data_IF_884722579518
#
_entry.id   IF_884722579518
#
_cell.length_a   1.000
_cell.length_b   1.000
_cell.length_c   1.000
_cell.angle_alpha   90.00
_cell.angle_beta   90.00
_cell.angle_gamma   90.00
#
_symmetry.space_group_name_H-M   'P 1'
#
loop_
_entity.id
_entity.type
_entity.pdbx_description
1 polymer ?
#
# COMPACT_ATOMS: atom_id res chain seq x y z
N UNK A 1 21.23 -30.74 4.17
CA UNK A 1 21.50 -30.35 3.27
C UNK A 1 22.79 -29.06 3.74
N UNK A 2 23.98 -29.46 3.57
CA UNK A 2 24.43 -28.52 4.37
C UNK A 2 25.61 -27.78 3.51
N UNK A 3 25.88 -26.47 3.65
CA UNK A 3 26.68 -25.48 2.77
C UNK A 3 27.43 -25.08 3.52
N UNK A 4 28.87 -25.69 3.32
CA UNK A 4 29.96 -25.45 3.76
C UNK A 4 30.17 -23.76 3.32
N UNK A 5 30.54 -22.65 4.09
CA UNK A 5 31.19 -21.53 3.36
C UNK A 5 33.11 -21.48 3.63
N UNK A 6 33.95 -21.61 2.75
CA UNK A 6 34.98 -21.62 3.05
C UNK A 6 35.39 -19.96 2.99
N UNK A 7 36.44 -19.85 3.98
CA UNK A 7 37.48 -18.87 4.08
C UNK A 7 38.76 -19.00 3.86
N UNK A 8 39.04 -18.04 2.80
CA UNK A 8 40.57 -18.28 2.42
C UNK A 8 41.53 -17.57 3.30
N UNK A 9 42.23 -18.38 4.20
CA UNK A 9 43.53 -17.76 5.03
C UNK A 9 44.72 -17.46 3.83
N UNK A 10 45.16 -16.32 3.87
CA UNK A 10 46.51 -15.79 3.19
C UNK A 10 47.18 -14.94 4.54
N UNK A 11 47.57 -15.84 5.16
CA UNK A 11 49.12 -14.50 6.48
C UNK A 11 50.07 -14.56 5.39
N UNK A 12 50.42 -13.46 4.91
CA UNK A 12 52.00 -13.02 4.72
C UNK A 12 52.26 -11.66 4.85
N UNK A 13 53.15 -12.43 6.46
CA UNK A 13 54.04 -10.90 7.40
C UNK A 13 55.71 -10.93 6.22
N UNK A 14 55.28 -9.64 6.56
CA UNK A 14 57.01 -8.92 6.06
C UNK A 14 57.13 -8.08 7.22
N UNK A 15 58.38 -8.36 7.65
CA UNK A 15 58.54 -7.30 9.04
C UNK A 15 59.29 -6.57 8.48
N UNK A 16 59.29 -5.37 9.02
CA UNK A 16 60.03 -3.83 8.58
C UNK A 16 59.71 -3.55 10.00
N UNK A 17 61.07 -3.39 11.12
CA UNK A 17 60.84 -3.23 12.46
C UNK A 17 60.63 -1.54 12.55
N UNK A 18 59.87 -0.96 13.44
CA UNK A 18 59.99 0.30 14.60
C UNK A 18 58.81 0.07 14.97
N UNK A 19 59.11 0.45 16.43
CA UNK A 19 58.67 0.36 17.68
C UNK A 19 58.03 1.74 17.63
N UNK A 20 56.88 1.97 18.03
CA UNK A 20 55.78 3.68 18.06
C UNK A 20 54.91 3.03 18.64
N UNK A 21 54.61 4.15 19.69
CA UNK A 21 53.89 3.94 21.00
C UNK A 21 52.30 4.04 20.78
N UNK A 22 51.31 3.33 21.00
CA UNK A 22 49.77 3.79 21.30
C UNK A 22 49.51 4.80 22.27
N UNK A 23 48.87 5.55 22.25
CA UNK A 23 47.83 6.68 22.89
C UNK A 23 47.37 8.08 22.65
N UNK A 24 46.36 8.73 22.65
CA UNK A 24 44.93 7.99 22.63
C UNK A 24 44.48 9.74 21.87
N UNK A 25 43.22 9.22 20.89
CA UNK A 25 42.49 10.54 20.59
C UNK A 25 41.13 9.52 21.34
N UNK A 26 40.25 10.11 22.28
CA UNK A 26 38.89 10.41 22.08
C UNK A 26 38.46 11.33 21.49
N UNK A 27 37.15 11.38 20.69
CA UNK A 27 36.03 11.49 21.63
C UNK A 27 34.81 11.16 21.02
N UNK A 28 33.82 10.06 21.43
CA UNK A 28 32.35 10.14 20.92
C UNK A 28 31.76 9.78 20.16
N UNK A 29 31.62 8.57 19.68
CA UNK A 29 30.56 7.97 18.62
C UNK A 29 29.76 7.64 19.71
N UNK A 30 28.80 8.65 19.92
CA UNK A 30 27.57 7.54 20.45
C UNK A 30 26.44 7.25 19.55
N UNK A 31 27.02 5.81 19.36
CA UNK A 31 25.86 4.73 18.60
C UNK A 31 25.94 3.53 19.06
N UNK A 32 25.96 3.24 20.49
CA UNK A 32 25.91 2.27 21.12
C UNK A 32 24.86 2.33 21.73
N UNK A 33 23.82 1.00 21.54
CA UNK A 33 22.96 -0.07 22.35
C UNK A 33 21.55 0.66 22.12
N UNK A 34 21.12 0.03 21.08
CA UNK A 34 19.75 -0.79 21.07
C UNK A 34 20.09 -1.79 20.40
N UNK A 35 21.18 -2.88 20.93
CA UNK A 35 21.45 -3.95 19.54
C UNK A 35 21.63 -5.46 20.83
N UNK A 36 20.51 -5.80 21.40
CA UNK A 36 20.44 -7.09 22.50
C UNK A 36 18.88 -7.08 22.58
N UNK A 37 18.05 -6.88 22.22
CA UNK A 37 16.83 -7.46 22.45
C UNK A 37 15.85 -7.41 21.46
N UNK A 38 15.82 -7.14 19.63
CA UNK A 38 15.47 -7.54 18.75
C UNK A 38 14.95 -9.08 18.67
N UNK A 39 14.36 -9.80 19.33
CA UNK A 39 14.06 -10.98 18.81
C UNK A 39 12.65 -10.84 18.31
N UNK A 40 12.93 -11.30 16.73
CA UNK A 40 12.35 -11.59 15.83
C UNK A 40 11.13 -13.29 16.43
N UNK A 41 10.38 -12.68 17.18
CA UNK A 41 9.54 -13.88 17.55
C UNK A 41 9.23 -15.00 16.47
N UNK A 42 8.52 -14.50 14.90
CA UNK A 42 8.18 -15.10 14.21
C UNK A 42 8.26 -14.51 13.39
N UNK A 43 8.69 -15.06 11.90
CA UNK A 43 7.89 -14.76 10.44
C UNK A 43 7.36 -15.85 10.17
N UNK A 44 6.27 -15.20 10.37
CA UNK A 44 5.08 -16.39 9.70
C UNK A 44 5.15 -16.45 8.12
N UNK A 45 5.26 -16.70 7.43
CA UNK A 45 4.17 -17.19 6.00
C UNK A 45 2.81 -16.69 6.02
N UNK A 46 2.78 -15.69 5.93
CA UNK A 46 1.15 -15.64 5.29
C UNK A 46 1.28 -16.20 4.53
N UNK A 47 0.40 -17.27 4.35
CA UNK A 47 0.14 -17.57 2.71
C UNK A 47 -1.36 -16.59 2.21
N UNK A 48 -0.67 -15.59 1.64
CA UNK A 48 -1.22 -14.77 1.32
C UNK A 48 -2.17 -15.30 -0.22
N UNK A 49 -3.25 -16.30 0.33
CA UNK A 49 -3.95 -16.90 -0.45
C UNK A 49 -5.40 -15.41 -0.97
N UNK A 50 -4.35 -14.87 -1.97
CA UNK A 50 -5.41 -13.55 -2.77
C UNK A 50 -5.88 -15.09 -3.84
N UNK A 51 -6.73 -15.58 -3.70
CA UNK A 51 -7.60 -16.13 -4.38
C UNK A 51 -8.28 -15.83 -5.84
N UNK A 52 -8.95 -16.92 -6.53
CA UNK A 52 -9.53 -15.66 -7.72
C UNK A 52 -10.12 -14.66 -7.38
N UNK A 53 -10.10 -14.11 -8.45
CA UNK A 53 -11.56 -12.90 -8.38
C UNK A 53 -12.66 -13.00 -7.83
N UNK A 54 -12.95 -12.43 -6.74
CA UNK A 54 -14.42 -13.63 -5.87
C UNK A 54 -15.56 -12.83 -6.80
N UNK A 55 -15.51 -12.06 -7.77
CA UNK A 55 -16.93 -11.58 -8.32
C UNK A 55 -16.60 -9.80 -7.63
N UNK A 56 -17.17 -8.75 -8.13
CA UNK A 56 -17.44 -7.51 -8.04
C UNK A 56 -18.41 -7.29 -6.98
N UNK A 57 -19.19 -7.81 -6.80
CA UNK A 57 -20.00 -7.56 -5.38
C UNK A 57 -19.56 -8.09 -4.15
N UNK A 58 -18.52 -9.03 -3.78
CA UNK A 58 -17.39 -9.42 -3.15
C UNK A 58 -16.85 -9.35 -2.92
N UNK A 59 -15.86 -7.76 -3.69
CA UNK A 59 -14.73 -7.09 -3.25
C UNK A 59 -14.75 -6.53 -1.96
N UNK A 60 -14.06 -6.64 -1.11
CA UNK A 60 -13.86 -5.91 0.46
C UNK A 60 -12.60 -5.92 0.74
N UNK A 61 -11.23 -5.05 0.11
CA UNK A 61 -9.94 -5.39 0.39
C UNK A 61 -9.12 -4.20 1.48
N UNK A 62 -8.42 -4.59 2.43
CA UNK A 62 -7.93 -3.80 3.28
C UNK A 62 -6.56 -2.97 2.50
N UNK A 63 -6.05 -2.14 2.83
CA UNK A 63 -4.64 -1.59 2.42
C UNK A 63 -3.55 -2.34 1.97
N UNK A 64 -3.62 -3.58 2.61
CA UNK A 64 -2.73 -4.52 2.85
C UNK A 64 -2.75 -5.40 1.55
N UNK A 65 -4.03 -6.17 1.25
CA UNK A 65 -4.56 -6.91 0.44
C UNK A 65 -4.74 -6.63 -0.57
N UNK A 66 -4.89 -4.99 -0.96
CA UNK A 66 -5.12 -4.21 -1.92
C UNK A 66 -3.49 -4.03 -2.87
N UNK A 67 -2.85 -3.48 -1.63
CA UNK A 67 -1.24 -3.34 -2.16
C UNK A 67 -0.57 -4.55 -2.45
N UNK A 68 -0.88 -5.92 -1.98
CA UNK A 68 -0.17 -6.86 -2.25
C UNK A 68 -0.73 -7.00 -3.86
N UNK A 69 -1.97 -7.51 -3.85
CA UNK A 69 -2.76 -7.39 -5.35
C UNK A 69 -2.08 -6.66 -6.29
N UNK A 70 -2.06 -5.23 -6.37
CA UNK A 70 -0.82 -4.78 -7.30
C UNK A 70 0.21 -4.69 -6.96
N UNK A 71 0.91 -5.03 -6.40
CA UNK A 71 2.12 -5.69 -6.34
C UNK A 71 2.71 -6.84 -6.97
N UNK A 72 2.10 -7.81 -7.15
CA UNK A 72 2.29 -8.86 -7.35
C UNK A 72 1.50 -8.94 -8.58
N UNK A 73 1.60 -7.84 -9.18
CA UNK A 73 0.08 -7.81 -10.47
C UNK A 73 -0.87 -9.31 -10.87
N UNK A 74 -1.63 -9.84 -9.59
CA UNK A 74 -2.44 -10.56 -10.21
C UNK A 74 -3.75 -10.84 -10.99
N UNK A 75 -3.11 -11.99 -11.77
CA UNK A 75 -3.86 -11.33 -13.44
C UNK A 75 -5.01 -11.52 -13.32
N UNK A 76 -5.59 -12.62 -12.34
CA UNK A 76 -7.32 -12.39 -12.25
C UNK A 76 -7.82 -11.12 -11.79
N UNK A 77 -7.42 -10.84 -11.20
CA UNK A 77 -7.85 -9.55 -10.36
C UNK A 77 -7.50 -8.47 -11.62
N UNK A 78 -6.30 -8.35 -12.14
CA UNK A 78 -6.53 -7.28 -12.76
C UNK A 78 -7.30 -7.05 -14.36
N UNK A 79 -7.45 -8.35 -14.73
CA UNK A 79 -8.12 -8.31 -16.04
C UNK A 79 -9.76 -8.13 -15.57
N UNK A 80 -10.41 -8.02 -14.57
CA UNK A 80 -11.51 -8.15 -14.12
C UNK A 80 -11.94 -6.61 -13.41
N UNK A 81 -10.79 -5.69 -13.03
CA UNK A 81 -10.80 -4.41 -12.45
C UNK A 81 -10.34 -3.62 -13.88
N UNK A 82 -9.98 -4.06 -14.84
CA UNK A 82 -9.61 -3.06 -15.68
C UNK A 82 -10.57 -3.18 -17.08
N UNK A 83 -11.31 -4.07 -16.95
CA UNK A 83 -12.49 -4.27 -18.18
C UNK A 83 -12.95 -3.41 -18.08
N UNK A 84 -13.62 -2.45 -16.47
CA UNK A 84 -15.00 -2.16 -16.18
C UNK A 84 -14.99 -0.82 -15.17
N UNK A 85 -15.70 0.08 -15.76
CA UNK A 85 -16.08 1.04 -15.04
C UNK A 85 -16.67 0.97 -13.62
N UNK A 86 -16.92 2.04 -13.38
CA UNK A 86 -17.64 1.64 -12.24
C UNK A 86 -17.31 2.59 -10.58
N UNK A 87 -18.03 3.18 -9.51
CA UNK A 87 -18.27 3.47 -8.23
C UNK A 87 -17.70 2.85 -7.34
N UNK A 88 -16.53 3.21 -6.44
CA UNK A 88 -16.30 2.31 -5.46
C UNK A 88 -16.31 3.24 -4.19
N UNK A 89 -16.26 2.66 -3.05
CA UNK A 89 -16.38 3.30 -1.68
C UNK A 89 -15.42 2.76 -1.23
N UNK A 90 -14.21 3.66 -0.08
CA UNK A 90 -13.06 3.75 0.63
C UNK A 90 -13.70 4.04 2.06
N UNK A 91 -13.94 2.81 3.16
CA UNK A 91 -14.52 2.99 4.50
C UNK A 91 -13.05 3.07 5.41
N UNK A 92 -12.87 4.64 5.94
CA UNK A 92 -11.69 4.68 6.87
C UNK A 92 -12.79 3.94 8.03
N UNK A 93 -12.37 3.14 8.70
CA UNK A 93 -12.56 2.17 9.77
C UNK A 93 -12.61 2.91 11.08
N UNK A 94 -11.18 3.87 11.33
CA UNK A 94 -10.89 4.46 12.45
C UNK A 94 -11.78 5.47 12.96
N UNK A 95 -12.34 6.39 11.69
CA UNK A 95 -12.70 7.53 12.11
C UNK A 95 -14.18 7.20 11.35
N UNK A 96 -14.51 6.38 10.93
CA UNK A 96 -16.17 5.86 10.70
C UNK A 96 -16.88 6.69 9.47
N UNK A 97 -15.41 6.76 8.37
CA UNK A 97 -15.89 8.16 7.26
C UNK A 97 -16.09 7.64 5.91
N UNK A 98 -16.68 7.48 5.39
CA UNK A 98 -17.01 7.29 3.73
C UNK A 98 -16.28 8.05 2.52
N UNK A 99 -15.54 7.84 1.54
CA UNK A 99 -15.30 8.53 0.16
C UNK A 99 -16.12 7.59 -0.64
N UNK A 100 -16.59 8.37 -1.32
CA UNK A 100 -17.30 7.87 -2.60
C UNK A 100 -16.34 8.30 -4.07
N UNK A 101 -15.50 7.09 -4.86
CA UNK A 101 -15.06 7.68 -5.76
C UNK A 101 -15.45 6.89 -7.02
N UNK A 102 -14.78 7.65 -7.99
CA UNK A 102 -15.45 6.98 -9.80
C UNK A 102 -14.17 6.64 -9.86
N UNK A 103 -14.10 5.75 -10.87
CA UNK A 103 -13.41 4.94 -12.03
C UNK A 103 -13.22 5.28 -13.46
N UNK A 104 -13.49 6.30 -14.56
CA UNK A 104 -14.03 6.52 -15.55
C UNK A 104 -12.41 6.45 -16.58
N UNK A 105 -11.74 5.80 -16.33
CA UNK A 105 -10.60 6.02 -17.27
C UNK A 105 -10.51 4.68 -17.80
N UNK A 106 -9.83 4.97 -19.05
CA UNK A 106 -9.35 3.35 -20.06
C UNK A 106 -9.14 2.36 -19.07
N UNK A 107 -8.13 2.46 -18.09
CA UNK A 107 -7.43 1.63 -17.02
C UNK A 107 -8.83 0.93 -16.35
N UNK A 108 -10.15 1.31 -16.19
CA UNK A 108 -10.87 0.87 -15.23
C UNK A 108 -10.79 1.33 -13.83
N UNK A 109 -11.28 0.14 -12.92
CA UNK A 109 -11.19 0.33 -11.79
C UNK A 109 -9.40 0.10 -11.37
N UNK A 110 -8.97 -0.90 -11.91
CA UNK A 110 -7.42 -1.02 -11.63
C UNK A 110 -6.73 0.10 -11.60
N UNK A 111 -6.79 0.82 -12.76
CA UNK A 111 -5.70 2.05 -12.73
C UNK A 111 -6.01 3.32 -11.85
N UNK A 112 -7.41 3.34 -11.55
CA UNK A 112 -7.77 4.16 -10.75
C UNK A 112 -6.98 3.84 -9.13
N UNK A 113 -7.08 2.30 -8.54
CA UNK A 113 -6.78 2.10 -7.52
C UNK A 113 -5.48 1.80 -7.20
N UNK A 114 -4.51 1.69 -8.36
CA UNK A 114 -2.96 1.56 -8.79
C UNK A 114 -2.50 2.66 -8.40
N UNK A 115 -3.53 4.32 -8.78
CA UNK A 115 -2.92 5.47 -8.75
C UNK A 115 -3.13 5.84 -7.41
N UNK A 116 -4.41 5.50 -7.05
CA UNK A 116 -4.20 5.85 -5.47
C UNK A 116 -3.32 4.70 -4.35
N UNK A 117 -2.68 3.65 -4.48
CA UNK A 117 -1.50 3.07 -3.96
C UNK A 117 -0.46 3.85 -4.42
N UNK A 118 0.04 4.44 -5.56
CA UNK A 118 1.33 4.88 -5.72
C UNK A 118 1.44 6.61 -5.20
N UNK A 119 0.36 7.22 -5.35
CA UNK A 119 0.16 8.36 -4.62
C UNK A 119 -0.31 8.55 -2.80
N UNK A 120 -0.49 7.38 -2.44
CA UNK A 120 -1.46 6.90 -1.49
C UNK A 120 -2.44 7.62 -0.80
N UNK A 121 -3.07 8.86 -1.76
CA UNK A 121 -4.56 9.44 -1.86
C UNK A 121 -5.26 9.27 -2.64
N UNK A 122 -4.67 9.36 -4.15
CA UNK A 122 -5.11 9.62 -5.17
C UNK A 122 -5.81 10.37 -5.79
N UNK A 123 -5.13 11.67 -5.62
CA UNK A 123 -5.20 13.01 -5.77
C UNK A 123 -6.30 13.61 -4.50
N UNK A 124 -7.36 12.89 -4.48
CA UNK A 124 -8.70 13.32 -3.66
C UNK A 124 -8.27 14.34 -2.40
N UNK A 125 -8.46 15.10 -2.25
CA UNK A 125 -8.55 16.26 -1.64
C UNK A 125 -8.95 15.91 -0.16
N UNK A 126 -10.58 15.41 0.16
CA UNK A 126 -10.15 15.05 1.70
C UNK A 126 -9.86 13.68 2.19
N UNK A 127 -9.17 13.25 1.34
CA UNK A 127 -8.22 12.54 1.75
C UNK A 127 -6.80 12.59 2.24
N UNK A 128 -6.41 13.47 1.06
CA UNK A 128 -5.51 13.99 1.48
C UNK A 128 -5.15 14.86 3.18
N UNK A 129 -6.27 15.62 3.40
CA UNK A 129 -6.56 16.23 4.65
C UNK A 129 -6.73 15.44 5.90
N UNK A 130 -7.75 14.13 5.61
CA UNK A 130 -7.92 13.33 6.46
C UNK A 130 -6.28 12.37 7.08
N UNK A 131 -5.51 12.11 5.77
CA UNK A 131 -4.77 11.24 6.24
C UNK A 131 -2.87 11.75 5.77
N UNK A 132 -2.95 13.12 5.50
CA UNK A 132 -1.90 13.60 4.84
C UNK A 132 -0.87 13.06 3.55
N UNK A 133 0.08 13.76 3.45
CA UNK A 133 0.78 13.13 2.22
C UNK A 133 2.10 12.51 3.07
N UNK A 134 2.11 11.23 3.32
CA UNK A 134 2.86 10.31 3.42
C UNK A 134 3.00 9.54 4.77
N UNK A 135 2.16 10.00 5.71
CA UNK A 135 2.16 8.60 6.96
C UNK A 135 1.60 7.35 6.55
N UNK A 136 1.52 6.02 6.42
CA UNK A 136 1.57 5.03 5.80
C UNK A 136 0.52 4.44 6.94
N UNK A 137 1.18 4.91 8.46
CA UNK A 137 0.11 3.98 9.26
C UNK A 137 -1.20 4.46 9.54
N UNK A 138 -1.61 5.40 8.64
CA UNK A 138 -3.00 6.17 9.00
C UNK A 138 -4.36 5.66 8.18
N UNK A 139 -3.36 4.91 6.75
CA UNK A 139 -4.16 4.47 5.84
C UNK A 139 -4.57 3.27 5.91
N UNK A 140 -3.62 2.35 7.03
CA UNK A 140 -3.91 1.14 7.25
C UNK A 140 -5.44 0.33 7.08
N UNK A 141 -6.35 0.76 8.00
CA UNK A 141 -7.60 0.85 8.29
C UNK A 141 -8.52 1.55 7.36
N UNK A 142 -8.17 1.63 6.30
CA UNK A 142 -8.91 1.95 4.78
C UNK A 142 -9.56 0.58 4.13
N UNK A 143 -10.67 0.39 3.76
CA UNK A 143 -10.82 -0.88 3.18
C UNK A 143 -11.85 -0.47 2.07
N UNK A 144 -11.49 -0.81 0.50
CA UNK A 144 -12.07 -1.00 -0.60
C UNK A 144 -12.71 -1.28 -1.19
N UNK A 145 -14.25 -1.64 -1.26
CA UNK A 145 -14.99 -2.00 -1.96
C UNK A 145 -15.78 -1.65 -3.36
N UNK A 146 -16.71 -2.33 -3.83
CA UNK A 146 -17.20 -1.36 -5.29
C UNK A 146 -18.83 -1.66 -5.10
N UNK A 147 -18.89 -0.72 -5.22
CA UNK A 147 -20.74 -0.49 -5.10
C UNK A 147 -21.20 -0.44 -6.21
N UNK A 148 -20.73 -0.04 -7.65
CA UNK A 148 -21.39 -0.08 -8.93
C UNK A 148 -20.03 -0.16 -10.06
N UNK A 149 -21.12 -1.54 -10.75
CA UNK A 149 -20.02 -1.51 -11.82
C UNK A 149 -20.42 -0.85 -13.50
N UNK A 150 -20.14 -0.72 -14.04
CA UNK A 150 -20.33 -0.06 -15.46
C UNK A 150 -19.23 -0.08 -16.64
N UNK A 151 -20.59 -0.53 -17.64
CA UNK A 151 -19.59 -1.11 -19.53
C UNK A 151 -18.23 -0.11 -19.26
N UNK A 152 -17.14 -0.28 -20.05
CA UNK A 152 -16.43 1.08 -20.60
C UNK A 152 -17.05 1.90 -21.71
N UNK A 153 -17.81 0.86 -22.33
CA UNK A 153 -19.28 2.27 -23.22
C UNK A 153 -20.01 2.62 -22.56
N UNK A 154 -20.40 2.69 -21.30
CA UNK A 154 -21.20 3.62 -20.46
C UNK A 154 -21.57 4.98 -21.45
N UNK A 155 -22.21 5.60 -21.77
CA UNK A 155 -22.85 6.92 -21.98
C UNK A 155 -21.83 8.06 -21.24
N UNK A 156 -21.53 8.53 -21.64
CA UNK A 156 -21.00 10.11 -21.48
C UNK A 156 -21.39 10.94 -20.69
N UNK A 157 -20.76 10.79 -19.49
CA UNK A 157 -21.32 11.38 -18.29
C UNK A 157 -22.28 10.58 -17.16
N UNK A 158 -22.32 9.18 -17.58
CA UNK A 158 -23.44 8.35 -16.81
C UNK A 158 -22.64 8.07 -15.78
N UNK A 159 -21.40 7.92 -15.78
CA UNK A 159 -20.60 7.39 -14.34
C UNK A 159 -20.73 8.90 -13.28
N UNK A 160 -20.69 10.33 -14.10
CA UNK A 160 -21.03 11.21 -12.88
C UNK A 160 -22.16 11.14 -12.43
N UNK A 161 -23.15 11.45 -13.00
CA UNK A 161 -24.55 11.01 -12.31
C UNK A 161 -24.54 10.19 -11.43
N UNK A 162 -23.83 8.80 -11.60
CA UNK A 162 -23.57 7.58 -10.38
C UNK A 162 -22.96 7.61 -9.46
N UNK A 163 -21.82 8.21 -9.58
CA UNK A 163 -20.91 8.71 -8.86
C UNK A 163 -21.47 10.16 -7.44
N UNK A 164 -22.60 10.92 -8.19
CA UNK A 164 -23.00 11.91 -7.60
C UNK A 164 -24.18 11.31 -6.68
N UNK A 165 -25.19 10.17 -7.26
CA UNK A 165 -26.00 9.21 -6.93
C UNK A 165 -25.68 9.06 -5.59
N UNK A 166 -24.66 7.92 -5.38
CA UNK A 166 -23.99 7.39 -4.29
C UNK A 166 -23.38 8.28 -3.41
N UNK A 167 -22.75 9.43 -3.67
CA UNK A 167 -22.33 10.22 -2.68
C UNK A 167 -23.23 11.30 -1.96
N UNK A 168 -24.94 11.35 -2.78
CA UNK A 168 -26.21 11.68 -2.06
C UNK A 168 -26.73 11.00 -0.53
N UNK A 169 -26.78 9.69 -1.31
CA UNK A 169 -27.64 8.43 -0.57
C UNK A 169 -26.66 8.14 0.38
N UNK A 170 -25.12 8.10 0.22
CA UNK A 170 -24.31 7.41 1.68
C UNK A 170 -23.74 8.87 2.19
N UNK A 171 -24.21 10.33 2.16
CA UNK A 171 -23.92 11.41 2.62
C UNK A 171 -22.71 11.74 3.12
N UNK A 172 -21.44 11.38 1.63
CA UNK A 172 -20.08 11.33 2.10
C UNK A 172 -19.39 12.79 1.91
N UNK A 173 -20.38 13.56 1.16
CA UNK A 173 -19.96 14.89 1.54
C UNK A 173 -19.97 15.62 3.04
N UNK A 174 -21.21 15.14 3.34
CA UNK A 174 -21.69 15.83 4.38
C UNK A 174 -20.91 15.26 5.96
N UNK A 175 -20.92 13.67 5.91
CA UNK A 175 -20.49 13.34 7.19
C UNK A 175 -19.24 12.54 6.47
N UNK A 176 -18.57 12.56 5.11
CA UNK A 176 -17.24 11.36 4.63
C UNK A 176 -16.19 12.25 4.53
N UNK A 177 -15.29 12.05 3.62
CA UNK A 177 -14.20 12.88 3.12
C UNK A 177 -14.32 13.19 1.72
N UNK A 178 -15.73 13.14 1.29
CA UNK A 178 -15.77 14.20 -0.57
C UNK A 178 -15.52 15.31 0.10
N UNK A 179 -14.48 16.19 -0.84
CA UNK A 179 -15.01 17.82 -1.01
C UNK A 179 -15.68 18.37 -2.22
N UNK A 180 -15.98 17.35 -2.89
CA UNK A 180 -16.17 17.91 -4.42
C UNK A 180 -17.87 17.06 -4.91
#
# INVERSE_FOLDING_TARGET
MTITVGYPQTNRKTDTGKTLKRWPVLVDHYSESIQSELVINSITPVRLTFGEFPGYRNVVLDRNSIGAILRLNLQSWRTALSVVKGIYVLTDRDGGKLYVGKAAGIEGIWGRWEYYFGSGHGGNVGIKEAFGTGDENRLQNITFAILEVMDLNAEDGEIDRRETHWKQILLSREFGHNRN
#
